data_IF_592370730028
#
_entry.id   IF_592370730028
#
_cell.length_a   1.000
_cell.length_b   1.000
_cell.length_c   1.000
_cell.angle_alpha   90.00
_cell.angle_beta   90.00
_cell.angle_gamma   90.00
#
_symmetry.space_group_name_H-M   'P 1'
#
loop_
_entity.id
_entity.type
_entity.pdbx_description
1 polymer ?
#
# COMPACT_ATOMS: atom_id res chain seq x y z
N UNK A 1 16.82 31.60 -11.24
CA UNK A 1 16.46 30.53 -9.71
C UNK A 1 17.82 29.72 -9.71
N UNK A 2 17.91 30.16 -8.37
CA UNK A 2 19.14 29.09 -7.86
C UNK A 2 18.93 27.49 -7.56
N UNK A 3 19.20 26.61 -8.66
CA UNK A 3 18.95 25.08 -8.54
C UNK A 3 18.96 24.66 -7.33
N UNK A 4 17.65 24.31 -6.82
CA UNK A 4 17.75 23.42 -5.60
C UNK A 4 18.67 22.18 -5.66
N UNK A 5 19.46 22.06 -5.13
CA UNK A 5 20.48 20.48 -4.82
C UNK A 5 19.92 19.78 -3.44
N UNK A 6 20.01 18.38 -3.66
CA UNK A 6 19.08 17.83 -2.66
C UNK A 6 20.86 16.82 -2.66
N UNK A 7 20.86 16.02 -1.61
CA UNK A 7 21.73 15.13 -0.78
C UNK A 7 20.99 13.72 -1.34
N UNK A 8 19.90 13.45 -1.41
CA UNK A 8 19.14 12.04 -1.97
C UNK A 8 17.90 12.77 -2.70
N UNK A 9 17.69 12.11 -3.75
CA UNK A 9 16.23 12.10 -4.59
C UNK A 9 15.78 10.57 -4.84
N UNK A 10 14.44 10.09 -3.94
CA UNK A 10 13.74 9.07 -4.01
C UNK A 10 12.68 9.17 -5.09
N UNK A 11 12.72 8.32 -6.40
CA UNK A 11 11.79 8.11 -7.18
C UNK A 11 10.83 7.32 -6.90
N UNK A 12 9.53 8.14 -6.86
CA UNK A 12 8.15 7.40 -6.37
C UNK A 12 7.80 7.49 -5.32
N UNK A 13 6.35 8.19 -4.77
CA UNK A 13 6.22 8.14 -3.29
C UNK A 13 4.77 6.93 -2.76
N UNK A 14 5.07 5.58 -3.12
CA UNK A 14 4.84 4.47 -3.55
C UNK A 14 4.71 3.70 -1.55
N UNK A 15 4.56 3.02 -1.02
CA UNK A 15 4.70 2.08 0.64
C UNK A 15 6.42 2.40 0.62
N UNK A 16 7.49 1.62 -0.76
CA UNK A 16 8.33 1.81 -0.40
C UNK A 16 9.29 3.01 -0.57
N UNK A 17 9.53 3.90 -1.15
CA UNK A 17 9.79 5.02 -1.46
C UNK A 17 9.31 6.17 -0.25
N UNK A 18 8.39 6.36 0.13
CA UNK A 18 7.61 6.56 1.39
C UNK A 18 8.51 6.03 2.92
N UNK A 19 9.02 4.97 2.54
CA UNK A 19 9.06 4.44 4.15
C UNK A 19 10.87 4.92 3.90
N UNK A 20 11.67 4.60 2.56
CA UNK A 20 12.69 5.23 2.46
C UNK A 20 12.96 6.66 2.62
N UNK A 21 11.95 7.07 2.46
CA UNK A 21 11.99 9.13 2.86
C UNK A 21 12.07 9.18 4.00
N UNK A 22 10.89 8.15 5.05
CA UNK A 22 10.99 8.34 6.24
C UNK A 22 12.51 7.97 7.12
N UNK A 23 12.76 6.71 6.34
CA UNK A 23 14.34 6.78 7.52
C UNK A 23 15.33 7.41 6.88
N UNK A 24 15.31 7.62 5.77
CA UNK A 24 16.39 8.89 5.15
C UNK A 24 16.30 10.21 6.09
N UNK A 25 14.75 10.60 6.80
CA UNK A 25 14.73 11.72 7.23
C UNK A 25 15.21 11.95 8.84
N UNK A 26 15.95 10.54 9.12
CA UNK A 26 16.62 10.21 10.67
C UNK A 26 17.82 11.00 10.44
N UNK A 27 18.48 11.55 9.34
CA UNK A 27 19.56 11.70 8.83
C UNK A 27 19.77 13.52 8.61
N UNK A 28 20.88 13.69 8.92
CA UNK A 28 21.38 15.28 8.54
C UNK A 28 21.24 15.43 6.78
N UNK A 29 20.06 15.48 6.21
CA UNK A 29 20.58 15.95 4.94
C UNK A 29 19.43 16.26 4.26
N UNK A 30 19.35 17.22 3.33
CA UNK A 30 18.26 17.76 2.20
C UNK A 30 18.04 16.50 1.13
N UNK A 31 16.87 16.00 1.59
CA UNK A 31 15.72 14.73 0.83
C UNK A 31 14.59 15.37 0.13
N UNK A 32 14.50 14.61 -1.09
CA UNK A 32 13.45 15.25 -1.52
C UNK A 32 12.77 13.32 -2.14
N UNK A 33 11.26 13.67 -2.15
CA UNK A 33 10.77 12.51 -2.97
C UNK A 33 9.98 13.29 -4.58
N UNK A 34 10.00 12.29 -5.54
CA UNK A 34 9.69 12.57 -7.05
C UNK A 34 8.62 11.76 -7.16
N UNK A 35 7.47 12.14 -7.15
CA UNK A 35 5.89 11.37 -7.53
C UNK A 35 5.55 11.78 -9.22
N UNK A 36 5.20 10.95 -10.12
CA UNK A 36 4.91 11.15 -11.09
C UNK A 36 3.20 11.87 -11.01
N UNK A 37 2.59 11.13 -9.13
CA UNK A 37 1.00 11.30 -9.46
C UNK A 37 0.65 12.39 -9.16
N UNK A 38 -0.21 12.71 -8.65
CA UNK A 38 -1.23 14.02 -7.83
C UNK A 38 -0.66 13.78 -6.62
N UNK A 39 -0.61 12.37 -5.41
CA UNK A 39 -0.47 12.02 -4.65
C UNK A 39 0.17 11.37 -4.40
N UNK A 40 0.71 10.89 -2.91
CA UNK A 40 0.89 9.99 -2.34
C UNK A 40 0.39 8.49 -2.30
N UNK A 41 0.65 7.34 -2.55
CA UNK A 41 -0.10 6.24 -2.71
C UNK A 41 -1.25 6.30 -4.08
N UNK A 42 -0.25 6.61 -5.06
CA UNK A 42 -1.63 6.32 -6.15
C UNK A 42 -0.93 5.19 -7.21
N UNK A 43 -0.17 4.48 -7.00
CA UNK A 43 0.43 3.23 -7.61
C UNK A 43 -0.41 1.53 -7.13
N UNK A 44 0.73 0.87 -6.95
CA UNK A 44 -0.13 -0.29 -6.20
C UNK A 44 -0.15 -0.64 -4.90
N UNK A 45 0.55 0.71 -4.28
CA UNK A 45 0.07 0.71 -2.83
C UNK A 45 -1.15 0.95 -2.44
N UNK A 46 -2.03 1.89 -3.45
CA UNK A 46 -3.33 1.39 -3.37
C UNK A 46 -4.36 0.09 -3.63
N UNK A 47 -3.64 -0.36 -4.38
CA UNK A 47 -4.55 -1.51 -5.31
C UNK A 47 -4.02 -3.02 -4.85
N UNK A 48 -3.65 -3.37 -3.29
CA UNK A 48 -3.58 -4.77 -2.78
C UNK A 48 -4.17 -5.36 -1.93
N UNK A 49 -3.58 -6.39 -1.42
CA UNK A 49 -4.36 -7.32 -0.34
C UNK A 49 -4.51 -7.05 0.71
N UNK A 50 -4.02 -5.93 1.10
CA UNK A 50 -3.67 -5.13 2.55
C UNK A 50 -3.09 -6.12 3.96
N UNK A 51 -2.38 -6.91 3.31
CA UNK A 51 -1.83 -7.98 4.43
C UNK A 51 -0.35 -7.89 4.83
N UNK A 52 -0.07 -7.79 5.80
CA UNK A 52 0.82 -8.18 6.47
C UNK A 52 1.35 -9.58 7.11
N UNK A 53 1.87 -10.07 6.16
CA UNK A 53 2.70 -11.47 5.29
C UNK A 53 3.63 -11.86 6.86
N UNK A 54 3.58 -13.30 7.16
CA UNK A 54 4.05 -14.40 8.53
C UNK A 54 5.55 -14.36 7.81
N UNK A 55 5.44 -14.48 6.58
CA UNK A 55 7.04 -14.86 6.12
C UNK A 55 7.51 -16.36 5.42
N UNK A 56 6.25 -17.18 5.53
CA UNK A 56 6.51 -18.69 4.98
C UNK A 56 6.91 -18.86 3.55
N UNK A 57 6.13 -18.00 2.99
CA UNK A 57 5.93 -18.35 1.55
C UNK A 57 7.16 -17.82 0.46
N UNK A 58 8.10 -17.39 0.96
CA UNK A 58 9.32 -16.57 -0.23
C UNK A 58 10.48 -17.79 0.27
N UNK A 59 11.17 -18.17 -0.86
CA UNK A 59 12.49 -18.87 -0.94
C UNK A 59 13.05 -18.29 0.28
N UNK A 60 13.48 -19.49 1.03
CA UNK A 60 14.76 -19.19 2.12
C UNK A 60 16.24 -18.77 1.34
N UNK A 61 16.39 -17.61 2.73
CA UNK A 61 17.63 -17.22 2.04
C UNK A 61 17.32 -16.01 0.89
N UNK A 62 16.15 -15.71 0.18
CA UNK A 62 16.03 -14.18 -0.60
C UNK A 62 15.54 -13.20 0.31
N UNK A 63 15.96 -12.36 -0.46
CA UNK A 63 15.97 -10.81 0.21
C UNK A 63 14.18 -10.34 0.64
N UNK A 64 13.65 -11.29 -0.43
CA UNK A 64 11.76 -11.35 0.22
C UNK A 64 11.51 -11.91 1.48
N UNK A 65 12.20 -13.12 1.61
CA UNK A 65 12.20 -13.48 3.62
C UNK A 65 12.45 -12.83 4.19
N UNK A 66 14.31 -12.45 3.90
CA UNK A 66 14.72 -11.37 5.41
C UNK A 66 13.83 -10.48 5.67
N UNK A 67 13.16 -9.75 4.40
CA UNK A 67 12.61 -8.13 4.57
C UNK A 67 11.16 -8.39 5.21
N UNK A 68 10.56 -9.54 4.53
CA UNK A 68 9.32 -9.64 5.17
C UNK A 68 9.44 -10.43 6.74
N UNK A 69 10.37 -11.38 7.10
CA UNK A 69 10.37 -11.21 8.54
C UNK A 69 10.34 -10.23 9.31
N UNK A 70 11.82 -9.56 8.92
CA UNK A 70 11.84 -8.29 9.56
C UNK A 70 10.81 -7.28 9.46
N UNK A 71 10.21 -7.24 8.22
CA UNK A 71 9.24 -5.50 8.26
C UNK A 71 7.55 -6.20 9.02
N UNK A 72 7.63 -7.84 8.98
CA UNK A 72 6.49 -8.18 10.30
C UNK A 72 6.94 -8.06 11.02
N UNK A 73 7.94 -7.99 11.61
CA UNK A 73 8.24 -8.06 13.57
C UNK A 73 7.89 -6.44 13.66
N UNK A 74 8.44 -5.21 12.83
CA UNK A 74 8.28 -4.09 12.78
C UNK A 74 7.38 -3.55 12.89
N UNK A 75 5.80 -4.25 12.51
CA UNK A 75 4.79 -3.54 11.70
C UNK A 75 4.00 -2.90 12.85
N UNK A 76 4.17 -3.89 14.56
CA UNK A 76 2.84 -2.91 15.20
C UNK A 76 3.86 -2.02 15.38
N UNK A 77 5.16 -1.82 15.99
CA UNK A 77 5.58 -0.53 16.15
C UNK A 77 5.28 0.91 15.28
N UNK A 78 5.70 0.02 14.03
CA UNK A 78 5.50 1.13 13.01
C UNK A 78 3.88 1.81 13.06
N UNK A 79 2.57 0.60 12.97
CA UNK A 79 1.35 1.02 13.37
C UNK A 79 0.93 2.21 14.30
N UNK A 80 1.53 2.05 15.43
CA UNK A 80 1.67 3.01 16.68
C UNK A 80 2.17 4.10 16.37
N UNK A 81 3.73 3.91 16.36
CA UNK A 81 4.12 5.26 15.48
C UNK A 81 3.30 5.90 14.78
N UNK A 82 2.93 5.39 13.63
CA UNK A 82 2.21 6.54 12.65
C UNK A 82 0.72 6.47 12.89
N UNK A 83 0.42 6.05 13.84
CA UNK A 83 -1.53 6.28 14.26
C UNK A 83 -2.44 5.64 12.63
N UNK A 84 -1.77 4.04 12.35
CA UNK A 84 -2.19 3.52 11.66
C UNK A 84 -3.21 2.61 11.78
N UNK A 85 -4.70 1.70 11.48
CA UNK A 85 -4.83 0.76 11.77
C UNK A 85 -4.58 -0.43 10.72
N UNK A 86 -3.95 -1.01 11.89
CA UNK A 86 -3.61 -2.25 12.09
C UNK A 86 -3.62 -3.49 12.75
N UNK A 87 -4.15 -4.70 12.15
CA UNK A 87 -4.31 -6.05 13.36
C UNK A 87 -3.93 -7.58 12.95
N UNK A 88 -3.16 -7.83 14.04
CA UNK A 88 -2.59 -9.52 13.78
C UNK A 88 -4.05 -10.24 13.66
N UNK A 89 -4.51 -10.52 12.85
CA UNK A 89 -5.91 -12.04 12.61
C UNK A 89 -5.03 -13.06 12.46
N UNK A 90 -4.08 -13.24 11.77
CA UNK A 90 -3.31 -14.43 11.86
C UNK A 90 -4.21 -14.88 10.39
N UNK A 91 -3.11 -16.05 9.79
CA UNK A 91 -3.74 -16.65 8.33
C UNK A 91 -3.73 -18.19 8.60
N UNK A 92 -4.46 -18.49 7.48
CA UNK A 92 -4.76 -19.31 7.03
C UNK A 92 -3.84 -20.22 6.10
N UNK A 93 -3.38 -21.23 5.02
CA UNK A 93 -3.30 -21.70 4.21
C UNK A 93 -3.66 -22.89 4.36
N UNK A 94 -4.76 -23.37 3.29
CA UNK A 94 -5.96 -24.26 3.42
C UNK A 94 -5.21 -25.66 2.09
N UNK A 95 -5.17 -26.73 2.58
CA UNK A 95 -5.17 -27.90 1.76
C UNK A 95 -6.25 -28.41 1.85
N UNK A 96 -6.55 -29.35 0.65
CA UNK A 96 -7.80 -29.56 0.50
C UNK A 96 -7.73 -31.33 -0.32
N UNK A 97 -6.51 -31.81 -0.16
CA UNK A 97 -6.15 -33.33 -0.65
C UNK A 97 -5.29 -33.43 0.26
N UNK A 98 -4.99 -34.69 1.04
CA UNK A 98 -4.10 -35.15 1.42
C UNK A 98 -3.27 -35.32 0.62
N UNK A 99 -2.95 -36.17 -0.76
CA UNK A 99 -1.74 -36.02 -1.61
C UNK A 99 -1.02 -34.37 -1.42
N UNK A 100 -1.63 -33.36 -1.14
CA UNK A 100 -1.05 -32.15 -1.11
C UNK A 100 -0.41 -31.81 0.64
N UNK A 101 -0.80 -32.91 1.08
CA UNK A 101 0.34 -32.74 2.88
C UNK A 101 1.56 -32.65 2.60
N UNK A 102 2.46 -33.37 1.43
CA UNK A 102 3.90 -32.91 1.66
C UNK A 102 4.47 -31.80 1.64
N UNK A 103 3.68 -30.58 0.19
CA UNK A 103 3.64 -29.05 -0.31
C UNK A 103 3.24 -28.39 1.27
N UNK A 104 2.36 -28.73 1.90
CA UNK A 104 1.99 -28.00 2.85
C UNK A 104 2.97 -28.14 3.76
N UNK A 105 3.55 -29.18 4.19
CA UNK A 105 4.94 -29.29 5.14
C UNK A 105 6.01 -28.84 4.76
N UNK A 106 6.30 -28.91 3.73
CA UNK A 106 7.29 -28.04 2.74
C UNK A 106 7.26 -26.39 3.18
N UNK A 107 6.14 -25.93 3.08
CA UNK A 107 5.73 -24.78 3.27
C UNK A 107 6.37 -24.41 4.88
N UNK A 108 5.24 -25.15 5.75
CA UNK A 108 5.84 -25.09 7.25
C UNK A 108 7.41 -24.97 7.82
N UNK A 109 7.81 -25.77 7.02
CA UNK A 109 9.52 -25.86 7.21
C UNK A 109 10.68 -24.89 6.73
N UNK A 110 10.25 -24.28 5.40
CA UNK A 110 10.09 -23.31 4.92
C UNK A 110 10.13 -21.96 5.54
N UNK A 111 8.97 -21.89 6.25
CA UNK A 111 8.57 -20.73 7.22
C UNK A 111 9.32 -20.88 8.49
N UNK A 112 9.51 -22.35 9.14
CA UNK A 112 10.30 -22.15 10.48
C UNK A 112 11.56 -21.39 10.26
N UNK A 113 12.28 -22.32 9.28
CA UNK A 113 13.60 -21.73 8.20
C UNK A 113 13.72 -20.81 8.24
N UNK A 114 13.16 -19.23 7.83
CA UNK A 114 12.65 -18.39 7.52
C UNK A 114 12.43 -17.26 8.89
N UNK A 115 12.40 -18.04 9.93
CA UNK A 115 12.38 -17.48 11.08
C UNK A 115 10.60 -16.96 12.08
N UNK A 116 9.95 -17.66 11.07
CA UNK A 116 8.13 -17.49 11.33
C UNK A 116 8.15 -17.90 12.44
N UNK A 117 7.35 -17.44 13.83
CA UNK A 117 7.28 -17.87 14.99
C UNK A 117 5.96 -18.74 15.01
N UNK A 118 5.68 -19.69 15.76
CA UNK A 118 4.47 -19.86 16.06
C UNK A 118 3.85 -20.97 14.93
N UNK A 119 4.42 -21.06 14.21
CA UNK A 119 3.35 -22.00 12.83
C UNK A 119 3.21 -23.33 13.27
N UNK A 120 1.74 -23.36 12.79
CA UNK A 120 1.42 -24.98 13.56
C UNK A 120 0.40 -25.43 11.75
N UNK A 121 0.62 -27.21 12.05
CA UNK A 121 -0.22 -27.36 10.90
C UNK A 121 -1.53 -28.51 11.86
N UNK A 122 -2.74 -27.24 11.12
CA UNK A 122 -3.51 -28.15 11.80
C UNK A 122 -4.55 -28.86 11.16
N UNK A 123 -5.21 -30.12 11.55
CA UNK A 123 -6.52 -30.73 10.75
C UNK A 123 -7.60 -29.67 10.63
N UNK A 124 -8.19 -30.13 9.19
CA UNK A 124 -9.91 -29.55 9.04
C UNK A 124 -10.57 -29.42 9.80
N UNK A 125 -10.59 -30.12 11.07
CA UNK A 125 -11.54 -30.21 11.94
C UNK A 125 -11.04 -28.53 13.37
N UNK A 126 -9.74 -28.77 13.24
CA UNK A 126 -9.61 -27.66 14.10
C UNK A 126 -9.33 -26.19 13.65
N UNK A 127 -9.00 -26.19 12.42
CA UNK A 127 -9.00 -25.18 11.46
C UNK A 127 -10.25 -24.37 11.02
N UNK A 128 -11.38 -25.42 10.81
CA UNK A 128 -13.20 -25.06 10.84
C UNK A 128 -13.51 -24.83 12.64
N UNK A 129 -12.77 -25.39 13.48
CA UNK A 129 -13.14 -24.46 14.86
C UNK A 129 -12.75 -23.28 15.09
N UNK A 130 -11.48 -22.91 14.51
CA UNK A 130 -11.37 -21.43 14.50
C UNK A 130 -12.04 -20.67 13.69
N UNK A 131 -12.55 -20.99 12.47
CA UNK A 131 -12.65 -20.39 11.09
C UNK A 131 -14.26 -21.22 11.13
N UNK A 132 -15.37 -21.81 11.26
CA UNK A 132 -16.69 -22.18 11.01
C UNK A 132 -16.88 -21.87 9.47
N UNK A 133 -16.68 -20.77 9.01
CA UNK A 133 -16.71 -20.34 7.47
C UNK A 133 -15.64 -21.16 6.64
N UNK A 134 -15.18 -21.85 6.56
CA UNK A 134 -14.19 -22.52 5.75
C UNK A 134 -15.20 -23.63 5.10
N UNK A 135 -14.56 -24.44 4.21
CA UNK A 135 -15.66 -24.97 2.92
C UNK A 135 -14.74 -26.35 3.88
N UNK A 136 -16.06 -27.56 3.88
CA UNK A 136 -16.38 -28.74 4.07
C UNK A 136 -15.29 -29.60 3.95
N UNK A 137 -14.35 -29.52 2.69
CA UNK A 137 -13.45 -30.42 2.05
C UNK A 137 -11.97 -29.54 2.49
N UNK A 138 -12.15 -28.71 3.33
CA UNK A 138 -10.54 -28.70 3.88
C UNK A 138 -10.00 -29.62 4.90
N UNK A 139 -8.98 -30.40 4.36
CA UNK A 139 -8.38 -31.39 5.17
C UNK A 139 -7.13 -31.20 6.17
N UNK A 140 -6.76 -30.34 5.76
CA UNK A 140 -5.75 -29.79 7.00
C UNK A 140 -5.30 -27.93 6.14
N UNK A 141 -4.38 -26.91 7.69
CA UNK A 141 -4.16 -25.58 7.47
C UNK A 141 -3.17 -25.74 8.09
N UNK A 142 -2.36 -25.04 7.16
CA UNK A 142 -0.88 -24.26 7.66
C UNK A 142 -1.70 -22.87 8.79
N UNK A 143 -1.41 -22.59 10.31
CA UNK A 143 -2.44 -21.45 10.81
C UNK A 143 -0.33 -20.26 11.03
N UNK A 144 -0.91 -18.78 10.55
CA UNK A 144 0.71 -18.30 10.99
C UNK A 144 -0.19 -17.09 11.82
N UNK A 145 -0.08 -17.04 13.18
CA UNK A 145 -0.50 -16.44 13.61
C UNK A 145 0.23 -14.59 13.63
N UNK A 146 1.55 -14.78 13.53
CA UNK A 146 1.91 -13.71 13.17
C UNK A 146 1.77 -12.75 11.60
N UNK A 147 0.73 -12.93 11.06
CA UNK A 147 0.22 -12.47 10.05
C UNK A 147 -0.70 -11.64 10.49
N UNK A 148 -1.17 -10.58 9.79
CA UNK A 148 -2.04 -9.25 10.21
C UNK A 148 -2.69 -8.57 8.76
N UNK A 149 -3.86 -7.78 8.73
CA UNK A 149 -3.99 -7.23 8.07
C UNK A 149 -3.92 -5.33 8.53
N UNK A 150 -3.42 -4.65 7.44
CA UNK A 150 -3.10 -3.04 7.40
C UNK A 150 -3.86 -2.14 6.72
N UNK A 151 -3.88 -0.64 7.22
CA UNK A 151 -4.74 -0.28 5.71
C UNK A 151 -3.50 0.25 5.19
N UNK A 152 -3.43 -0.17 3.75
CA UNK A 152 -2.39 0.31 2.98
C UNK A 152 -1.98 1.71 2.32
N UNK A 153 -3.21 2.47 2.49
CA UNK A 153 -3.20 3.99 2.19
C UNK A 153 -2.55 4.38 3.32
N UNK A 154 -3.15 4.08 4.45
CA UNK A 154 -3.05 5.33 5.73
C UNK A 154 -1.13 4.60 6.52
N UNK A 155 -0.86 3.57 5.71
CA UNK A 155 0.59 2.93 6.18
C UNK A 155 1.55 3.57 5.28
N UNK A 156 1.08 4.04 3.94
CA UNK A 156 1.72 4.76 2.91
C UNK A 156 1.81 6.50 3.33
N UNK A 157 0.88 6.91 3.41
CA UNK A 157 0.57 8.33 3.91
C UNK A 157 1.13 8.35 5.00
N UNK A 158 1.33 7.38 6.52
CA UNK A 158 1.90 7.99 7.05
C UNK A 158 3.14 7.83 7.26
N UNK A 159 4.10 6.89 6.55
CA UNK A 159 5.12 7.17 6.64
C UNK A 159 5.90 8.53 5.62
N UNK A 160 5.09 9.10 4.78
CA UNK A 160 5.03 10.13 3.98
C UNK A 160 4.91 11.55 4.57
N UNK A 161 3.57 11.60 5.55
CA UNK A 161 3.77 12.58 6.31
C UNK A 161 4.11 12.88 7.42
N UNK A 162 5.19 11.28 8.16
CA UNK A 162 6.23 11.72 9.17
C UNK A 162 7.65 11.36 8.86
N UNK A 163 7.81 11.77 7.10
CA UNK A 163 8.91 12.24 6.58
C UNK A 163 8.88 13.47 6.27
N UNK A 164 7.90 14.18 5.35
CA UNK A 164 7.54 15.46 5.83
C UNK A 164 8.03 15.93 6.52
N UNK A 165 6.93 15.81 7.96
CA UNK A 165 7.53 16.45 9.13
C UNK A 165 8.62 16.49 9.61
N UNK A 166 9.48 15.28 9.82
CA UNK A 166 10.60 15.66 9.70
C UNK A 166 12.10 15.86 8.54
N UNK A 167 11.67 17.30 7.61
CA UNK A 167 11.88 17.34 6.84
C UNK A 167 12.11 17.05 5.33
N UNK A 168 11.71 16.04 5.02
CA UNK A 168 11.85 15.73 3.61
C UNK A 168 10.55 16.43 1.86
N UNK A 169 11.06 17.38 1.46
CA UNK A 169 10.58 17.63 0.15
C UNK A 169 9.52 16.63 -0.30
N UNK A 170 8.35 16.90 -0.88
CA UNK A 170 7.70 16.18 -1.69
C UNK A 170 6.97 16.90 -2.79
N UNK A 171 7.48 16.34 -4.00
CA UNK A 171 7.10 17.12 -5.05
C UNK A 171 6.24 15.98 -6.31
N UNK A 172 5.07 16.51 -6.37
CA UNK A 172 3.88 15.83 -7.29
C UNK A 172 3.96 16.40 -8.32
N UNK A 173 3.53 15.46 -9.43
CA UNK A 173 3.30 15.81 -10.57
C UNK A 173 4.74 16.16 -11.54
N UNK A 174 5.53 15.26 -11.02
CA UNK A 174 6.97 15.73 -10.79
C UNK A 174 7.50 14.67 -11.39
N UNK A 175 7.02 13.91 -12.69
CA UNK A 175 7.68 12.68 -13.14
C UNK A 175 8.93 12.92 -13.68
N UNK A 176 9.84 11.85 -13.82
CA UNK A 176 10.95 11.70 -14.11
C UNK A 176 11.41 11.49 -15.51
N UNK A 177 12.10 11.71 -16.68
CA UNK A 177 12.07 11.87 -18.15
C UNK A 177 13.42 11.29 -18.41
N UNK A 178 13.83 11.96 -17.98
CA UNK A 178 15.58 11.39 -18.01
C UNK A 178 16.46 11.60 -16.82
N UNK A 179 17.99 10.53 -16.65
CA UNK A 179 19.28 11.21 -15.67
C UNK A 179 20.22 11.17 -16.57
N UNK A 180 20.76 11.90 -15.84
CA UNK A 180 22.19 12.22 -16.43
C UNK A 180 23.40 12.41 -15.08
N UNK A 181 24.68 11.72 -15.71
CA UNK A 181 25.33 12.09 -14.89
C UNK A 181 26.48 13.24 -14.99
N UNK A 182 26.73 14.61 -13.96
CA UNK A 182 27.75 15.40 -14.47
C UNK A 182 28.51 15.65 -12.96
N UNK A 183 29.78 15.21 -13.37
CA UNK A 183 30.71 15.31 -12.28
C UNK A 183 30.44 14.22 -11.08
N UNK A 184 29.92 14.25 -10.23
CA UNK A 184 29.79 13.75 -8.74
C UNK A 184 28.43 14.04 -8.56
N UNK A 185 27.35 14.37 -9.15
CA UNK A 185 26.01 14.73 -9.17
C UNK A 185 25.00 13.94 -10.02
N UNK A 186 23.87 13.71 -10.18
CA UNK A 186 22.78 13.27 -11.24
C UNK A 186 22.06 14.25 -11.62
N UNK A 187 21.38 14.54 -12.50
CA UNK A 187 21.03 15.72 -12.79
C UNK A 187 19.03 14.93 -13.25
N UNK A 188 18.31 14.68 -12.71
CA UNK A 188 16.79 14.48 -13.04
C UNK A 188 16.12 15.82 -13.74
N UNK A 189 16.16 15.56 -14.43
CA UNK A 189 15.14 16.18 -15.78
C UNK A 189 13.77 15.56 -15.31
N UNK A 190 13.13 16.30 -15.48
CA UNK A 190 11.63 16.41 -14.91
C UNK A 190 10.46 17.52 -15.45
N UNK A 191 9.24 16.82 -15.04
CA UNK A 191 7.81 17.77 -15.77
C UNK A 191 8.14 19.23 -15.49
N UNK A 192 8.67 19.46 -14.41
CA UNK A 192 9.00 20.76 -13.16
C UNK A 192 9.93 21.43 -13.35
N UNK A 193 11.14 20.69 -14.73
CA UNK A 193 12.60 21.46 -14.47
C UNK A 193 13.79 20.53 -14.37
N UNK A 194 14.74 20.74 -13.71
CA UNK A 194 15.48 19.99 -13.57
C UNK A 194 15.79 19.97 -12.16
N UNK A 195 16.57 18.86 -11.71
CA UNK A 195 16.54 18.83 -10.25
C UNK A 195 18.44 17.96 -9.74
N UNK A 196 18.58 18.78 -9.12
CA UNK A 196 20.68 18.12 -9.15
C UNK A 196 20.42 17.65 -7.56
N UNK A 197 21.37 16.02 -7.09
CA UNK A 197 21.25 15.33 -5.92
C UNK A 197 22.92 14.37 -6.17
N UNK A 198 23.13 14.39 -5.04
CA UNK A 198 24.03 13.53 -4.98
C UNK A 198 23.91 12.20 -4.77
N UNK A 199 22.41 11.59 -5.17
CA UNK A 199 22.32 10.11 -4.32
C UNK A 199 20.91 10.32 -5.25
N UNK A 200 20.76 9.18 -5.73
CA UNK A 200 18.81 8.74 -6.24
C UNK A 200 18.74 7.24 -6.23
N UNK A 201 17.62 7.57 -5.47
CA UNK A 201 17.11 6.08 -4.91
C UNK A 201 16.04 5.39 -5.48
N UNK A 202 16.01 4.61 -6.56
CA UNK A 202 14.67 3.92 -7.20
C UNK A 202 13.92 3.34 -6.93
N UNK A 203 12.58 3.70 -6.06
CA UNK A 203 11.38 3.06 -6.00
C UNK A 203 10.28 3.45 -7.00
N UNK A 204 10.66 3.21 -8.37
CA UNK A 204 9.26 3.77 -8.85
C UNK A 204 8.32 2.64 -9.24
N UNK A 205 8.36 1.52 -8.42
CA UNK A 205 7.74 0.29 -8.69
C UNK A 205 7.14 -0.39 -10.13
N UNK A 206 6.23 -0.49 -10.74
CA UNK A 206 5.67 -1.15 -12.17
C UNK A 206 7.23 -0.73 -13.63
N UNK A 207 7.64 0.67 -12.84
CA UNK A 207 8.87 1.37 -13.89
C UNK A 207 10.30 1.72 -13.65
N UNK A 208 10.60 0.67 -12.70
CA UNK A 208 11.33 0.91 -12.04
C UNK A 208 12.84 0.46 -13.14
N UNK A 209 12.94 -0.43 -13.89
CA UNK A 209 13.74 -0.65 -14.73
C UNK A 209 13.21 0.76 -16.16
N UNK A 210 12.58 1.20 -16.32
CA UNK A 210 12.70 2.57 -17.12
C UNK A 210 13.66 3.75 -16.76
N UNK A 211 13.54 3.42 -15.45
CA UNK A 211 14.25 4.33 -14.24
C UNK A 211 15.96 4.18 -14.49
N UNK A 212 16.02 2.84 -14.23
CA UNK A 212 17.41 2.36 -14.49
C UNK A 212 17.76 2.59 -15.70
N UNK A 213 16.76 2.37 -16.94
CA UNK A 213 17.42 2.37 -18.49
C UNK A 213 17.78 3.74 -18.86
N UNK A 214 17.39 4.81 -17.78
CA UNK A 214 17.46 6.09 -18.23
C UNK A 214 18.62 6.67 -18.10
N UNK A 215 19.73 5.53 -17.06
CA UNK A 215 21.38 5.86 -17.00
C UNK A 215 22.33 4.37 -17.22
N UNK A 216 21.66 3.22 -16.79
CA UNK A 216 22.37 2.54 -16.88
C UNK A 216 21.88 1.21 -18.02
N UNK A 217 23.07 0.53 -18.67
CA UNK A 217 22.60 -0.35 -19.72
C UNK A 217 21.34 -1.26 -19.09
N UNK A 218 20.68 -1.72 -19.42
CA UNK A 218 19.59 -2.85 -19.02
C UNK A 218 20.16 -3.95 -18.09
N UNK A 219 19.79 -3.95 -17.40
CA UNK A 219 20.01 -5.37 -16.46
C UNK A 219 18.80 -5.97 -15.56
N UNK A 220 17.94 -5.58 -15.90
CA UNK A 220 16.29 -6.40 -15.23
C UNK A 220 15.45 -5.50 -15.94
N UNK A 221 14.25 -6.82 -16.13
CA UNK A 221 12.67 -6.14 -16.16
C UNK A 221 11.45 -6.38 -15.36
N UNK A 222 10.77 -5.50 -15.59
CA UNK A 222 9.61 -5.42 -14.59
C UNK A 222 8.93 -5.79 -15.63
N UNK A 223 7.82 -7.04 -15.28
CA UNK A 223 6.56 -7.64 -15.77
C UNK A 223 6.13 -7.06 -15.10
N UNK A 224 4.77 -6.23 -15.04
CA UNK A 224 3.66 -5.89 -14.46
C UNK A 224 2.68 -7.23 -14.37
N UNK A 225 1.95 -7.59 -13.11
CA UNK A 225 1.06 -8.58 -12.75
C UNK A 225 0.02 -7.82 -12.28
N UNK A 226 -0.95 -8.20 -13.12
CA UNK A 226 -2.35 -7.35 -13.00
C UNK A 226 -3.04 -8.24 -11.56
N UNK A 227 -4.10 -8.05 -10.85
CA UNK A 227 -4.27 -8.65 -9.87
C UNK A 227 -5.73 -8.15 -9.51
N UNK A 228 -6.72 -8.75 -9.40
CA UNK A 228 -8.13 -8.30 -9.67
C UNK A 228 -8.72 -8.55 -8.58
N UNK A 229 -9.51 -8.07 -8.28
CA UNK A 229 -10.57 -7.84 -6.63
C UNK A 229 -11.89 -7.73 -6.88
N UNK A 230 -12.96 -8.54 -6.10
CA UNK A 230 -13.44 -8.08 -5.74
C UNK A 230 -13.84 -7.56 -3.90
N UNK A 231 -14.27 -6.29 -3.92
CA UNK A 231 -14.55 -5.60 -2.44
C UNK A 231 -16.03 -6.02 -2.10
N UNK A 232 -16.21 -6.47 -1.10
CA UNK A 232 -17.50 -6.62 -0.77
C UNK A 232 -18.03 -5.47 0.52
N UNK A 233 -19.03 -5.73 0.82
CA UNK A 233 -19.62 -4.44 1.76
C UNK A 233 -19.31 -5.17 3.13
N UNK A 234 -19.18 -4.21 4.12
CA UNK A 234 -19.14 -4.34 5.66
C UNK A 234 -19.98 -5.20 5.94
N UNK A 235 -21.16 -5.35 5.61
CA UNK A 235 -22.28 -6.54 6.19
C UNK A 235 -21.74 -8.16 5.58
N UNK A 236 -20.67 -8.04 4.93
CA UNK A 236 -19.69 -9.35 4.20
C UNK A 236 -18.78 -9.59 5.31
N UNK A 237 -18.18 -8.85 6.22
CA UNK A 237 -16.74 -8.56 6.63
C UNK A 237 -16.45 -9.24 7.85
N UNK A 238 -17.74 -9.92 8.49
CA UNK A 238 -17.78 -10.73 9.48
C UNK A 238 -17.80 -12.83 8.92
N UNK A 239 -17.58 -12.13 7.88
CA UNK A 239 -17.33 -13.99 7.28
C UNK A 239 -16.30 -14.58 7.53
N UNK A 240 -15.20 -13.87 7.84
CA UNK A 240 -14.05 -14.57 8.14
C UNK A 240 -12.79 -13.53 8.89
N UNK A 241 -12.54 -14.43 9.98
CA UNK A 241 -11.56 -13.10 11.34
C UNK A 241 -10.05 -13.60 10.65
N UNK A 242 -9.68 -14.19 10.25
CA UNK A 242 -8.49 -14.70 9.68
C UNK A 242 -8.50 -14.58 8.41
N UNK A 243 -7.11 -14.22 7.79
CA UNK A 243 -7.02 -14.22 6.26
C UNK A 243 -6.64 -15.39 5.82
N UNK A 244 -7.38 -15.97 4.46
CA UNK A 244 -7.60 -17.64 4.23
C UNK A 244 -6.73 -17.41 2.71
N UNK A 245 -5.80 -18.28 3.03
CA UNK A 245 -4.88 -18.78 1.76
C UNK A 245 -5.39 -19.87 0.69
N UNK A 246 -5.06 -20.34 -0.61
CA UNK A 246 -4.81 -21.68 -0.65
C UNK A 246 -3.46 -21.99 -0.55
N UNK A 247 -3.58 -23.12 -0.92
CA UNK A 247 -1.72 -24.01 -0.77
C UNK A 247 -1.10 -23.23 -2.42
N UNK A 248 -0.08 -22.51 -2.70
CA UNK A 248 0.43 -22.33 -3.82
C UNK A 248 0.57 -23.34 -4.77
N UNK A 249 -0.17 -23.22 -6.11
CA UNK A 249 0.14 -23.64 -7.01
C UNK A 249 1.08 -23.13 -8.55
N UNK A 250 1.40 -23.96 -8.97
CA UNK A 250 2.18 -23.23 -10.31
C UNK A 250 2.06 -22.11 -10.58
N UNK A 251 0.55 -21.66 -11.11
CA UNK A 251 0.08 -20.59 -11.31
C UNK A 251 -0.18 -19.26 -9.55
N UNK A 252 0.72 -19.36 -9.05
CA UNK A 252 0.49 -18.81 -7.69
C UNK A 252 0.03 -18.72 -6.14
N UNK A 253 -0.52 -18.27 -5.75
CA UNK A 253 -1.35 -18.42 -3.97
C UNK A 253 -2.61 -18.68 -4.12
N UNK A 254 -2.95 -18.89 -5.12
CA UNK A 254 -4.57 -19.19 -5.11
C UNK A 254 -5.27 -17.61 -4.77
N UNK A 255 -6.58 -17.72 -4.99
CA UNK A 255 -7.76 -16.77 -4.87
C UNK A 255 -7.85 -16.46 -3.32
N UNK A 256 -7.50 -15.30 -2.57
CA UNK A 256 -7.56 -15.06 -1.11
C UNK A 256 -9.08 -14.59 -0.37
N UNK A 257 -9.29 -14.99 0.52
CA UNK A 257 -10.31 -14.06 1.27
C UNK A 257 -10.21 -13.85 2.89
N UNK A 258 -10.00 -12.59 2.47
CA UNK A 258 -9.65 -11.48 3.59
C UNK A 258 -9.86 -10.60 4.00
N UNK A 259 -10.17 -10.25 5.48
CA UNK A 259 -11.12 -9.55 5.97
C UNK A 259 -10.34 -8.20 6.00
N UNK A 260 -10.99 -6.42 6.14
CA UNK A 260 -10.04 -5.68 6.14
C UNK A 260 -10.24 -5.26 7.30
N UNK A 261 -9.24 -4.15 8.06
CA UNK A 261 -8.79 -3.35 8.81
C UNK A 261 -10.58 -2.97 9.11
N UNK A 262 -10.89 -2.42 7.98
CA UNK A 262 -12.24 -1.44 8.19
C UNK A 262 -13.26 -2.14 7.63
N UNK A 263 -13.03 -3.73 7.70
CA UNK A 263 -14.95 -4.52 7.93
C UNK A 263 -15.17 -4.61 7.08
N UNK A 264 -14.37 -4.57 5.81
CA UNK A 264 -15.04 -5.13 4.55
C UNK A 264 -14.49 -6.50 4.69
N UNK A 265 -14.73 -7.79 3.36
CA UNK A 265 -14.23 -8.40 3.03
C UNK A 265 -13.77 -8.35 1.72
N UNK A 266 -12.13 -8.87 1.27
CA UNK A 266 -11.72 -8.61 -0.24
C UNK A 266 -11.73 -9.89 -0.25
N UNK A 267 -12.10 -10.61 -1.59
CA UNK A 267 -11.79 -11.76 -2.71
C UNK A 267 -10.73 -11.28 -3.61
N UNK A 268 -9.90 -11.79 -3.58
CA UNK A 268 -8.69 -12.34 -4.97
C UNK A 268 -7.50 -12.63 -4.13
N UNK A 269 -6.49 -11.99 -5.26
CA UNK A 269 -6.83 -11.40 -6.37
C UNK A 269 -6.39 -12.30 -7.61
N UNK A 270 -6.82 -12.24 -8.79
CA UNK A 270 -6.14 -12.83 -9.95
C UNK A 270 -4.30 -12.73 -10.06
N UNK A 271 -3.79 -13.48 -11.05
CA UNK A 271 -2.34 -13.15 -11.04
C UNK A 271 -1.87 -13.72 -12.63
N UNK A 272 -2.07 -12.18 -13.46
CA UNK A 272 -1.74 -12.41 -15.17
C UNK A 272 -1.03 -11.20 -15.16
N UNK A 273 -0.01 -11.90 -16.27
CA UNK A 273 1.31 -10.68 -16.62
C UNK A 273 0.58 -10.35 -17.70
N UNK A 274 1.10 -8.85 -18.02
CA UNK A 274 0.34 -8.43 -18.48
C UNK A 274 1.47 -7.06 -19.39
N UNK A 275 1.44 -6.27 -20.37
CA UNK A 275 2.42 -5.44 -21.04
C UNK A 275 2.12 -4.24 -20.77
N UNK A 276 0.65 -3.69 -20.68
CA UNK A 276 0.75 -2.27 -20.43
C UNK A 276 1.04 -1.99 -18.81
N UNK A 277 1.87 -0.86 -18.36
CA UNK A 277 2.13 -0.49 -16.98
C UNK A 277 0.97 0.29 -16.34
N UNK A 278 -0.15 0.87 -17.27
CA UNK A 278 -1.05 1.87 -16.90
C UNK A 278 -2.47 0.97 -16.64
N UNK A 279 -2.51 -0.49 -17.83
CA UNK A 279 -3.96 -1.12 -17.26
C UNK A 279 -4.19 -1.35 -16.09
N UNK A 280 -5.52 -0.96 -15.46
CA UNK A 280 -5.84 -1.43 -13.77
C UNK A 280 -7.22 -1.52 -14.26
N UNK A 281 -7.56 -2.61 -15.31
CA UNK A 281 -9.17 -2.16 -15.93
C UNK A 281 -9.23 -3.87 -14.94
N UNK A 282 -10.22 -4.28 -14.72
CA UNK A 282 -10.80 -5.31 -14.23
C UNK A 282 -11.65 -5.85 -15.21
N UNK A 283 -11.45 -7.23 -15.46
CA UNK A 283 -12.50 -7.95 -16.50
C UNK A 283 -13.32 -9.35 -15.64
N UNK A 284 -14.57 -9.06 -16.76
CA UNK A 284 -15.66 -10.39 -16.35
C UNK A 284 -15.15 -11.37 -16.12
N UNK A 285 -13.87 -12.39 -16.85
CA UNK A 285 -13.66 -13.38 -16.49
C UNK A 285 -12.58 -13.68 -15.23
N UNK A 286 -11.89 -12.59 -15.10
CA UNK A 286 -10.77 -12.39 -13.96
C UNK A 286 -11.88 -12.36 -12.42
N UNK A 287 -12.92 -11.24 -12.40
CA UNK A 287 -13.83 -11.38 -11.49
C UNK A 287 -14.88 -12.77 -11.33
N UNK A 288 -15.44 -13.35 -12.41
CA UNK A 288 -16.05 -14.59 -12.45
C UNK A 288 -15.11 -15.64 -11.86
N UNK A 289 -13.58 -15.70 -12.04
CA UNK A 289 -12.50 -16.98 -11.61
C UNK A 289 -12.47 -16.49 -9.92
N UNK A 290 -12.24 -15.41 -9.69
CA UNK A 290 -11.98 -14.71 -8.19
C UNK A 290 -13.77 -15.44 -7.19
N UNK A 291 -14.19 -15.43 -7.82
CA UNK A 291 -15.64 -15.92 -6.98
C UNK A 291 -15.90 -17.58 -6.77
N UNK A 292 -15.61 -17.74 -8.16
CA UNK A 292 -15.47 -19.30 -8.19
C UNK A 292 -14.13 -20.11 -7.29
N UNK A 293 -13.16 -19.35 -7.74
CA UNK A 293 -11.87 -20.04 -6.34
C UNK A 293 -12.49 -19.75 -4.95
N UNK A 294 -13.08 -18.39 -4.54
CA UNK A 294 -13.30 -18.00 -3.61
C UNK A 294 -13.59 -19.06 -2.50
N UNK A 295 -15.26 -19.43 -3.37
CA UNK A 295 -15.83 -20.96 -3.13
C UNK A 295 -14.94 -22.38 -2.38
N UNK A 296 -14.14 -22.31 -2.95
CA UNK A 296 -13.63 -23.61 -2.66
C UNK A 296 -12.85 -22.95 -1.19
N UNK A 297 -12.75 -22.15 -0.98
CA UNK A 297 -11.88 -22.25 0.75
C UNK A 297 -13.16 -21.45 1.55
N UNK A 298 -14.30 -21.09 1.49
CA UNK A 298 -15.27 -20.80 2.52
C UNK A 298 -17.01 -20.96 1.79
N UNK A 299 -17.65 -21.24 2.76
CA UNK A 299 -19.35 -21.14 2.46
C UNK A 299 -19.57 -20.42 2.20
N UNK A 300 -21.11 -20.20 1.59
CA UNK A 300 -21.53 -19.13 0.93
C UNK A 300 -20.95 -17.73 0.86
N UNK A 301 -19.71 -17.33 0.14
CA UNK A 301 -19.70 -16.85 -1.01
C UNK A 301 -20.58 -15.43 -1.00
N UNK A 302 -20.28 -14.05 -0.49
CA UNK A 302 -21.35 -13.55 -0.48
C UNK A 302 -21.20 -12.32 -2.14
N UNK A 303 -21.18 -12.91 -3.17
CA UNK A 303 -21.40 -12.41 -4.66
C UNK A 303 -22.57 -11.06 -4.36
N UNK A 304 -23.29 -11.47 -4.04
CA UNK A 304 -25.00 -10.33 -3.84
C UNK A 304 -24.20 -8.89 -3.14
N UNK A 305 -23.36 -9.17 -2.03
CA UNK A 305 -22.79 -7.61 -1.68
C UNK A 305 -21.27 -7.39 -1.97
N UNK A 306 -21.19 -7.26 -3.03
CA UNK A 306 -19.62 -6.96 -3.95
C UNK A 306 -20.31 -5.82 -4.01
N UNK A 307 -19.50 -4.64 -3.73
CA UNK A 307 -19.85 -2.83 -3.92
C UNK A 307 -18.82 -2.20 -4.69
N UNK A 308 -17.65 -3.22 -5.31
CA UNK A 308 -16.54 -2.66 -6.33
C UNK A 308 -15.71 -3.48 -6.61
N UNK A 309 -15.56 -3.36 -7.52
CA UNK A 309 -13.83 -4.27 -8.53
C UNK A 309 -13.16 -3.11 -8.75
N UNK A 310 -11.56 -3.61 -8.30
CA UNK A 310 -10.21 -3.15 -8.76
C UNK A 310 -9.20 -3.35 -8.88
N UNK A 311 -8.14 -3.50 -10.08
CA UNK A 311 -7.01 -4.11 -10.12
C UNK A 311 -5.64 -3.88 -9.48
N UNK A 312 -4.37 -4.09 -9.28
CA UNK A 312 -3.10 -3.28 -9.06
C UNK A 312 -1.92 -4.15 -10.01
N UNK A 313 -0.98 -3.39 -9.92
CA UNK A 313 0.12 -4.29 -10.74
C UNK A 313 1.36 -4.41 -9.79
N UNK A 314 1.50 -5.92 -9.75
CA UNK A 314 2.48 -6.10 -9.40
C UNK A 314 3.77 -5.95 -10.08
N UNK A 315 5.21 -5.64 -9.27
CA UNK A 315 6.14 -5.15 -10.13
C UNK A 315 6.84 -6.39 -9.94
N UNK A 316 6.82 -7.47 -10.72
CA UNK A 316 7.27 -8.89 -10.83
C UNK A 316 8.73 -8.49 -11.45
N UNK A 317 10.40 -8.64 -10.88
CA UNK A 317 11.39 -8.83 -11.99
C UNK A 317 11.61 -10.34 -11.95
N UNK A 318 12.56 -9.84 -13.06
CA UNK A 318 12.57 -11.24 -13.99
C UNK A 318 14.06 -12.04 -13.46
N UNK A 319 14.86 -11.37 -12.01
CA UNK A 319 15.38 -12.06 -11.11
C UNK A 319 14.60 -12.76 -9.97
N UNK A 320 13.59 -12.99 -10.09
CA UNK A 320 12.57 -13.13 -9.16
C UNK A 320 12.97 -13.15 -7.59
N UNK A 321 13.01 -12.05 -7.62
CA UNK A 321 13.40 -11.30 -5.87
C UNK A 321 13.65 -10.05 -5.78
N UNK A 322 13.73 -9.39 -4.22
CA UNK A 322 13.88 -8.03 -4.66
C UNK A 322 15.24 -7.70 -4.92
N UNK A 323 14.89 -6.12 -5.79
CA UNK A 323 16.53 -5.53 -6.15
C UNK A 323 16.72 -4.51 -5.36
N UNK A 324 17.47 -4.60 -3.95
CA UNK A 324 18.09 -4.21 -2.75
C UNK A 324 19.76 -3.66 -3.21
N UNK A 325 20.24 -3.39 -4.18
CA UNK A 325 21.22 -2.45 -4.35
C UNK A 325 21.94 -1.46 -4.77
N UNK A 326 23.47 -0.76 -4.58
CA UNK A 326 23.68 -0.02 -5.76
C UNK A 326 24.23 -0.30 -6.66
N UNK A 327 23.39 0.25 -7.70
CA UNK A 327 23.80 -0.38 -9.35
C UNK A 327 24.88 0.60 -9.77
N UNK A 328 25.06 1.97 -9.43
CA UNK A 328 26.14 2.51 -9.55
C UNK A 328 26.64 3.30 -8.29
N UNK A 329 27.75 4.13 -8.25
CA UNK A 329 28.15 5.06 -7.55
C UNK A 329 26.70 5.86 -6.57
N UNK A 330 26.02 5.67 -5.58
CA UNK A 330 25.25 6.82 -4.84
C UNK A 330 24.13 6.44 -5.93
N UNK A 331 23.56 5.41 -6.75
CA UNK A 331 22.24 4.95 -7.37
C UNK A 331 22.15 4.07 -7.33
N UNK A 332 20.85 3.75 -6.14
CA UNK A 332 19.88 2.91 -5.76
C UNK A 332 19.05 2.45 -6.54
N UNK A 333 18.96 1.09 -6.13
CA UNK A 333 17.78 0.35 -6.85
C UNK A 333 16.77 -0.20 -5.38
N UNK A 334 15.95 -0.15 -4.99
CA UNK A 334 14.48 -0.67 -4.61
C UNK A 334 13.72 -1.26 -5.29
N UNK A 335 13.78 -1.96 -6.69
CA UNK A 335 12.82 -2.58 -7.56
C UNK A 335 12.52 -3.88 -7.34
N UNK A 336 11.74 -4.47 -8.45
CA UNK A 336 11.55 -5.76 -8.09
C UNK A 336 9.77 -6.16 -7.18
N UNK A 337 9.38 -5.15 -6.23
CA UNK A 337 9.20 -4.87 -5.07
C UNK A 337 7.44 -5.45 -5.19
N UNK A 338 7.47 -6.72 -5.30
CA UNK A 338 5.94 -7.50 -5.46
C UNK A 338 5.68 -7.67 -3.93
N UNK A 339 4.57 -9.02 -3.84
CA UNK A 339 4.54 -9.39 -2.41
C UNK A 339 5.24 -10.18 -2.59
N UNK A 340 5.95 -9.75 -0.70
CA UNK A 340 5.27 -9.46 0.42
C UNK A 340 5.83 -8.01 0.47
N UNK A 341 5.89 -7.09 -0.66
CA UNK A 341 6.42 -5.65 -0.48
C UNK A 341 5.88 -4.45 0.77
N UNK A 342 4.46 -4.60 0.92
CA UNK A 342 3.48 -3.70 1.91
C UNK A 342 4.18 -4.48 3.33
N UNK A 343 4.45 -5.86 3.72
CA UNK A 343 4.98 -6.15 4.95
C UNK A 343 6.27 -5.99 5.01
N UNK A 344 7.11 -5.43 3.86
CA UNK A 344 8.46 -5.67 3.88
C UNK A 344 9.01 -4.00 4.03
N UNK A 345 7.93 -3.14 3.67
CA UNK A 345 8.14 -1.63 3.19
C UNK A 345 9.08 -1.32 4.53
N UNK A 346 8.92 -1.52 5.75
CA UNK A 346 9.41 -0.68 7.23
C UNK A 346 11.10 -1.42 7.05
N UNK A 347 11.32 -2.32 6.58
CA UNK A 347 12.50 -3.31 6.59
C UNK A 347 13.16 -2.71 5.50
N UNK A 348 12.60 -2.64 4.66
CA UNK A 348 13.10 -1.66 3.22
C UNK A 348 13.60 -0.59 3.47
N UNK A 349 12.40 0.09 4.33
CA UNK A 349 13.17 1.83 4.46
C UNK A 349 14.26 2.02 5.11
N UNK A 350 14.43 0.72 6.19
CA UNK A 350 15.82 1.00 7.16
C UNK A 350 16.88 0.56 6.29
N UNK A 351 16.34 -0.55 5.61
CA UNK A 351 17.86 -0.86 5.04
C UNK A 351 18.71 -0.06 3.55
N UNK A 352 17.90 0.43 2.97
CA UNK A 352 18.15 1.56 1.70
C UNK A 352 18.58 2.77 2.71
N UNK A 353 17.93 3.52 3.42
CA UNK A 353 18.28 4.59 4.18
C UNK A 353 19.64 4.20 4.95
N UNK A 354 20.61 2.96 5.25
CA UNK A 354 21.61 2.71 5.76
C UNK A 354 22.47 2.39 5.05
N UNK A 355 22.03 2.22 3.63
CA UNK A 355 22.69 1.72 3.06
C UNK A 355 23.16 3.04 1.83
N UNK A 356 22.40 4.33 1.45
CA UNK A 356 22.75 5.64 1.28
C UNK A 356 23.16 6.50 2.07
N UNK A 357 23.04 6.02 3.59
CA UNK A 357 23.89 7.50 4.13
C UNK A 357 25.04 6.90 4.14
N UNK A 358 25.32 5.62 4.64
CA UNK A 358 26.88 5.16 4.74
C UNK A 358 27.51 5.71 2.92
N UNK A 359 26.92 5.59 2.50
CA UNK A 359 27.63 5.78 0.98
C UNK A 359 27.64 7.16 1.24
N UNK A 360 26.86 8.49 1.79
CA UNK A 360 27.00 9.48 1.25
C UNK A 360 28.28 10.41 2.55
N UNK A 361 28.26 9.20 3.91
CA UNK A 361 28.30 9.98 4.62
C UNK A 361 27.85 10.78 5.86
N UNK A 362 26.21 10.07 5.68
CA UNK A 362 25.29 10.97 6.73
C UNK A 362 25.70 10.95 8.00
N UNK A 363 25.14 11.88 8.85
CA UNK A 363 24.99 11.64 10.01
C UNK A 363 23.39 11.64 10.33
N UNK A 364 23.50 11.05 11.90
CA UNK A 364 22.13 11.19 12.26
C UNK A 364 21.44 12.07 13.03
N UNK A 365 20.18 12.50 12.76
CA UNK A 365 19.87 13.72 13.83
C UNK A 365 19.50 13.42 15.04
N UNK A 366 19.71 14.06 16.25
CA UNK A 366 19.46 14.40 17.24
C UNK A 366 17.28 14.26 17.52
N UNK A 367 16.67 14.99 16.07
CA UNK A 367 15.69 15.43 16.81
C UNK A 367 14.58 14.76 15.80
N UNK A 368 15.12 13.98 15.45
CA UNK A 368 13.80 12.70 14.50
C UNK A 368 12.54 12.70 15.35
N UNK A 369 11.43 13.24 15.06
CA UNK A 369 10.29 12.50 15.46
C UNK A 369 9.42 11.55 14.78
N UNK A 370 9.38 10.00 15.57
CA UNK A 370 9.23 9.22 15.00
C UNK A 370 7.20 9.30 14.78
N UNK A 371 6.41 10.38 15.78
CA UNK A 371 5.20 9.94 16.45
C UNK A 371 4.94 10.83 14.75
N UNK A 372 3.60 9.98 14.30
CA UNK A 372 2.26 10.83 12.99
C UNK A 372 0.99 10.66 13.78
N UNK A 373 -0.05 11.48 13.57
CA UNK A 373 -1.37 11.67 14.27
C UNK A 373 -2.33 11.40 13.00
N UNK A 374 -2.81 10.31 12.67
CA UNK A 374 -3.70 10.07 11.74
C UNK A 374 -4.92 11.07 11.50
N UNK A 375 -5.62 10.97 11.11
CA UNK A 375 -6.94 11.75 10.87
C UNK A 375 -7.57 10.74 11.99
N UNK A 376 -8.31 11.73 12.50
CA UNK A 376 -9.39 11.52 13.39
C UNK A 376 -10.54 10.59 12.81
N UNK A 377 -10.66 9.60 13.42
CA UNK A 377 -11.86 8.68 12.44
C UNK A 377 -13.38 8.69 13.91
N UNK A 378 -14.17 9.68 13.91
CA UNK A 378 -15.25 10.03 14.18
C UNK A 378 -16.11 8.21 15.02
N UNK A 379 -16.12 7.01 14.02
CA UNK A 379 -16.43 5.77 14.36
C UNK A 379 -15.62 5.15 14.93
N UNK A 380 -14.16 5.57 15.23
CA UNK A 380 -13.32 4.78 16.27
C UNK A 380 -13.71 5.30 18.08
N UNK A 381 -14.66 6.58 18.21
CA UNK A 381 -14.35 7.25 19.14
C UNK A 381 -15.94 7.06 19.78
N UNK A 382 -15.58 7.23 21.15
CA UNK A 382 -16.75 6.90 21.83
C UNK A 382 -17.88 7.78 21.92
N UNK A 383 -19.02 8.04 22.45
CA UNK A 383 -19.90 8.74 22.39
C UNK A 383 -19.96 10.14 22.98
N UNK A 384 -19.01 10.52 23.84
CA UNK A 384 -18.34 11.24 25.07
C UNK A 384 -17.02 11.91 24.19
N UNK A 385 -16.19 11.03 23.44
CA UNK A 385 -15.25 11.64 22.86
C UNK A 385 -15.73 12.26 21.51
N UNK A 386 -16.69 11.67 20.68
CA UNK A 386 -17.35 12.48 19.72
C UNK A 386 -17.99 13.88 20.01
N UNK A 387 -19.12 14.03 21.50
CA UNK A 387 -19.37 14.74 21.60
C UNK A 387 -18.83 15.91 22.41
N UNK A 388 -17.38 15.89 22.95
CA UNK A 388 -16.18 16.53 22.93
C UNK A 388 -15.29 17.39 21.50
N UNK A 389 -15.14 16.20 20.95
CA UNK A 389 -14.79 16.46 19.37
C UNK A 389 -15.68 17.57 18.49
N UNK A 390 -17.24 17.29 18.67
CA UNK A 390 -18.07 18.73 17.74
C UNK A 390 -18.24 19.97 18.67
N UNK A 391 -17.75 19.64 19.99
CA UNK A 391 -17.19 20.97 20.32
C UNK A 391 -16.57 21.78 20.57
N UNK A 392 -15.15 21.01 20.40
CA UNK A 392 -14.06 21.61 19.84
C UNK A 392 -14.24 22.36 18.72
N UNK A 393 -14.94 21.77 17.90
CA UNK A 393 -15.44 21.92 16.20
C UNK A 393 -16.15 21.39 15.55
N UNK A 394 -17.23 22.49 15.41
CA UNK A 394 -18.35 21.72 14.78
C UNK A 394 -18.76 21.26 13.37
N UNK A 395 -17.72 21.43 12.54
CA UNK A 395 -17.40 20.67 11.49
C UNK A 395 -17.41 19.10 11.23
N UNK A 396 -17.34 18.49 12.57
CA UNK A 396 -17.37 17.28 12.97
C UNK A 396 -18.74 16.61 13.57
N UNK A 397 -19.77 17.39 13.45
CA UNK A 397 -20.84 17.16 13.80
C UNK A 397 -22.01 17.42 12.50
N UNK A 398 -20.87 17.62 11.25
CA UNK A 398 -21.82 17.58 9.79
C UNK A 398 -21.39 15.95 9.06
N UNK A 399 -22.18 15.26 9.08
CA UNK A 399 -21.86 13.83 7.98
C UNK A 399 -21.65 14.58 6.59
N UNK A 400 -20.82 14.30 6.00
CA UNK A 400 -20.87 13.89 4.25
C UNK A 400 -21.17 13.01 3.96
N UNK A 401 -20.83 11.89 4.35
CA UNK A 401 -20.23 10.29 4.04
C UNK A 401 -21.07 9.58 4.40
N UNK A 402 -22.42 9.43 4.51
CA UNK A 402 -23.41 8.61 5.20
C UNK A 402 -22.67 6.70 5.64
N UNK A 403 -22.50 6.31 4.73
CA UNK A 403 -22.09 4.77 4.31
C UNK A 403 -20.76 4.23 5.02
N UNK A 404 -20.27 5.44 5.41
CA UNK A 404 -18.98 5.52 5.88
C UNK A 404 -18.43 6.31 6.96
N UNK A 405 -19.95 7.37 7.42
CA UNK A 405 -20.07 8.04 8.46
C UNK A 405 -19.10 9.16 8.61
N UNK A 406 -18.38 9.98 7.29
CA UNK A 406 -17.49 10.63 7.68
C UNK A 406 -18.03 12.20 7.79
N UNK A 407 -17.06 12.69 8.42
CA UNK A 407 -17.99 14.47 9.16
C UNK A 407 -16.81 14.96 7.99
N UNK A 408 -17.90 16.21 8.07
CA UNK A 408 -16.87 17.53 7.17
C UNK A 408 -15.68 17.93 8.03
N UNK A 409 -15.56 17.70 9.00
CA UNK A 409 -14.10 17.76 10.27
C UNK A 409 -13.22 17.10 9.54
N UNK A 410 -13.52 15.53 9.37
CA UNK A 410 -12.23 14.58 9.15
C UNK A 410 -11.49 15.32 7.59
N UNK A 411 -12.31 15.23 6.69
CA UNK A 411 -12.68 15.96 5.24
C UNK A 411 -11.25 17.14 5.28
N UNK A 412 -11.80 18.07 5.86
CA UNK A 412 -11.38 19.70 6.11
C UNK A 412 -10.08 19.13 6.64
N UNK A 413 -9.54 18.02 7.62
CA UNK A 413 -8.67 17.63 8.05
C UNK A 413 -7.67 17.24 7.09
N UNK A 414 -7.92 16.21 6.56
CA UNK A 414 -7.49 15.50 5.43
C UNK A 414 -6.87 16.25 4.14
N UNK A 415 -7.55 17.83 4.09
CA UNK A 415 -7.33 18.52 3.29
C UNK A 415 -5.89 19.36 3.78
N UNK A 416 -6.01 20.03 5.00
CA UNK A 416 -5.38 20.48 5.86
C UNK A 416 -3.77 20.27 6.28
N UNK A 417 -3.56 19.30 6.37
CA UNK A 417 -2.43 17.98 7.46
C UNK A 417 -1.43 18.59 6.10
N UNK A 418 0.05 18.26 6.81
CA UNK A 418 0.86 17.83 5.75
C UNK A 418 0.57 16.75 4.82
N UNK A 419 1.12 17.22 3.41
CA UNK A 419 0.75 16.45 2.56
C UNK A 419 -0.56 16.22 2.00
N UNK A 420 -1.42 17.33 2.31
CA UNK A 420 -3.29 17.78 2.43
C UNK A 420 -3.58 17.31 1.08
N UNK A 421 -5.15 16.33 0.95
CA UNK A 421 -5.88 16.15 -0.27
C UNK A 421 -6.15 16.80 -1.11
N UNK A 422 -5.69 16.73 -2.38
CA UNK A 422 -6.13 18.06 -3.29
C UNK A 422 -6.88 17.56 -4.47
N UNK A 423 -7.57 16.67 -4.62
CA UNK A 423 -8.77 15.70 -5.05
C UNK A 423 -9.52 14.65 -4.43
N UNK A 424 -10.83 14.38 -5.03
CA UNK A 424 -11.66 13.40 -4.35
C UNK A 424 -11.19 12.26 -3.86
N UNK A 425 -10.30 11.30 -4.72
CA UNK A 425 -9.76 10.35 -4.56
C UNK A 425 -8.66 10.55 -3.55
N UNK A 426 -8.08 11.64 -3.32
CA UNK A 426 -6.79 11.94 -1.93
C UNK A 426 -7.69 12.20 -0.66
N UNK A 427 -8.84 12.52 -0.83
CA UNK A 427 -9.70 12.52 0.12
C UNK A 427 -10.54 11.40 0.99
N UNK A 428 -10.47 10.38 -0.29
CA UNK A 428 -10.83 8.86 -0.02
C UNK A 428 -9.78 8.09 0.33
N UNK A 429 -8.36 8.50 0.10
CA UNK A 429 -7.39 7.49 0.28
C UNK A 429 -7.33 8.36 2.05
N UNK A 430 -7.90 8.91 2.68
CA UNK A 430 -7.05 9.25 3.79
C UNK A 430 -8.41 9.64 4.86
N UNK A 431 -9.82 9.33 4.36
CA UNK A 431 -11.32 9.15 5.02
C UNK A 431 -11.97 8.21 4.92
N UNK A 432 -11.49 7.31 3.82
CA UNK A 432 -13.22 6.58 3.19
C UNK A 432 -13.76 7.00 2.98
N UNK A 433 -14.13 8.73 2.64
CA UNK A 433 -15.38 9.22 2.31
C UNK A 433 -15.45 8.63 0.34
N UNK A 434 -16.78 7.79 0.38
CA UNK A 434 -16.65 7.60 -0.94
C UNK A 434 -16.07 6.45 -1.07
N UNK A 435 -16.06 5.40 0.07
CA UNK A 435 -15.61 3.64 -0.32
C UNK A 435 -16.72 2.85 0.18
N UNK A 436 -17.62 3.27 0.60
CA UNK A 436 -18.83 2.98 1.03
C UNK A 436 -19.75 2.70 -0.05
N UNK A 437 -20.66 1.61 0.06
CA UNK A 437 -21.94 0.82 -1.05
C UNK A 437 -22.35 1.82 -1.43
N UNK A 438 -22.50 3.02 -1.63
CA UNK A 438 -23.13 3.86 -2.76
C UNK A 438 -21.63 4.40 -3.71
N UNK A 439 -20.71 4.42 -3.38
CA UNK A 439 -19.39 4.55 -4.56
C UNK A 439 -19.23 6.32 -4.99
N UNK A 440 -19.25 7.02 -3.63
CA UNK A 440 -19.10 8.19 -3.80
C UNK A 440 -20.39 8.66 -3.95
N UNK A 441 -21.62 7.97 -4.78
CA UNK A 441 -22.86 8.27 -5.56
C UNK A 441 -23.47 9.47 -4.58
N UNK A 442 -23.37 9.85 -3.29
CA UNK A 442 -23.83 10.80 -2.87
C UNK A 442 -23.32 11.90 -2.03
N UNK A 443 -22.28 11.62 -2.05
CA UNK A 443 -21.29 12.10 -1.48
C UNK A 443 -20.08 13.23 -1.94
N UNK A 444 -19.86 12.79 -3.36
CA UNK A 444 -19.14 13.41 -3.95
C UNK A 444 -19.43 14.71 -4.13
N UNK A 445 -20.68 15.33 -4.46
CA UNK A 445 -20.75 16.56 -4.73
C UNK A 445 -20.34 17.90 -3.15
N UNK A 446 -20.48 17.35 -2.11
CA UNK A 446 -20.06 18.07 -0.76
C UNK A 446 -18.92 17.69 -0.30
N UNK A 447 -18.08 16.28 -1.25
CA UNK A 447 -16.95 16.80 -1.17
C UNK A 447 -15.65 17.65 -1.69
N UNK A 448 -16.48 17.54 -3.28
CA UNK A 448 -16.16 18.85 -4.54
C UNK A 448 -16.31 20.21 -3.54
N UNK A 449 -17.45 21.04 -3.09
CA UNK A 449 -17.77 21.75 -2.19
C UNK A 449 -17.00 22.21 -1.54
N UNK A 450 -16.32 21.24 0.01
CA UNK A 450 -15.59 21.45 0.54
C UNK A 450 -14.11 21.43 0.25
N UNK A 451 -13.54 21.01 -1.08
CA UNK A 451 -12.28 20.45 -1.53
C UNK A 451 -12.14 22.10 -2.29
N UNK A 452 -12.77 22.43 -2.84
CA UNK A 452 -12.65 23.98 -3.12
C UNK A 452 -12.96 25.36 -2.62
N UNK A 453 -13.90 24.65 -1.48
CA UNK A 453 -13.85 25.98 -0.38
C UNK A 453 -12.24 25.91 0.29
N UNK A 454 -11.91 24.85 0.60
CA UNK A 454 -10.10 24.84 1.23
C UNK A 454 -9.50 24.69 0.40
N UNK A 455 -9.58 24.68 -0.80
CA UNK A 455 -8.39 25.36 -1.68
C UNK A 455 -8.50 26.52 -2.46
N UNK A 456 -9.55 27.04 -2.36
CA UNK A 456 -9.84 28.03 -3.06
C UNK A 456 -10.05 27.73 -4.44
N UNK A 457 -10.47 27.10 -5.14
CA UNK A 457 -10.19 26.39 -6.63
C UNK A 457 -11.81 26.87 -7.13
N UNK A 458 -12.53 26.94 -8.23
CA UNK A 458 -13.77 26.74 -8.78
C UNK A 458 -13.92 25.32 -8.74
N UNK A 459 -15.43 24.83 -8.41
CA UNK A 459 -15.84 23.18 -8.97
C UNK A 459 -14.93 23.05 -10.29
N UNK A 460 -15.04 23.72 -11.49
CA UNK A 460 -14.21 23.19 -12.51
C UNK A 460 -12.93 22.68 -12.77
N UNK A 461 -12.15 23.08 -11.75
CA UNK A 461 -10.93 22.81 -11.52
C UNK A 461 -10.76 21.48 -10.11
N UNK A 462 -11.99 21.03 -9.71
CA UNK A 462 -11.60 19.97 -8.87
C UNK A 462 -11.46 18.85 -9.16
N UNK A 463 -10.25 18.03 -9.50
CA UNK A 463 -10.85 16.64 -9.78
C UNK A 463 -10.43 15.76 -9.11
N UNK A 464 -10.94 14.32 -9.85
CA UNK A 464 -11.78 12.78 -9.41
C UNK A 464 -9.83 12.21 -8.65
N UNK A 465 -8.99 12.43 -9.38
CA UNK A 465 -7.13 11.83 -9.29
C UNK A 465 -6.61 12.59 -9.83
N UNK A 466 -6.07 12.41 -11.10
CA UNK A 466 -4.93 12.76 -11.88
C UNK A 466 -5.39 14.32 -12.93
N UNK A 467 -4.78 14.90 -13.60
CA UNK A 467 -4.75 16.05 -14.41
C UNK A 467 -5.97 15.10 -15.98
N UNK A 468 -6.91 15.52 -16.24
CA UNK A 468 -7.45 15.45 -17.35
C UNK A 468 -9.15 15.04 -16.66
N UNK A 469 -9.39 14.46 -15.26
CA UNK A 469 -10.03 13.92 -14.07
C UNK A 469 -11.31 14.66 -13.41
N UNK A 470 -11.14 16.61 -14.10
CA UNK A 470 -12.27 17.00 -13.83
C UNK A 470 -13.94 16.17 -14.02
N UNK A 471 -14.52 16.56 -12.86
CA UNK A 471 -15.72 16.20 -13.04
C UNK A 471 -16.99 17.17 -13.38
N UNK A 472 -16.91 18.72 -13.42
CA UNK A 472 -17.23 19.44 -13.68
C UNK A 472 -16.46 20.47 -14.60
N UNK A 473 -16.88 20.38 -15.92
CA UNK A 473 -16.47 21.31 -17.30
C UNK A 473 -17.14 22.87 -17.11
N UNK A 474 -18.55 22.71 -16.69
CA UNK A 474 -19.44 24.21 -16.47
C UNK A 474 -20.47 24.57 -15.99
N UNK A 475 -21.56 25.23 -16.03
CA UNK A 475 -22.62 25.62 -15.68
C UNK A 475 -23.50 25.19 -17.35
N UNK A 476 -24.41 24.74 -16.58
CA UNK A 476 -25.58 24.02 -17.90
C UNK A 476 -26.87 24.83 -18.40
N UNK A 477 -26.64 25.55 -17.66
CA UNK A 477 -27.44 26.96 -17.43
C UNK A 477 -26.95 28.23 -16.80
#
# INVERSE_FOLDING_TARGET
>A
MEKKRYDAVVIGAGVTGSAIARELSRYQAEICVLEKGEDVCTGTSKANSAIVHGGFDAKTGSLKAKMNVLGNRMMTQVAEELDVPFRRNGAFVLCFDENDMPALKELYERGVTNGVENLKILTGDEAREMEPALSDTVVAALFCPSSGIVCPFELTLGFAENAEKNGVEFKFECGVQNIRRENDLYILETEQGEIETRAVINAAGVHADEIHDMLLPHAFTITPRRGEYCLCDKNAGNLVDKTIFQLPTKLGKGILVTPTVHGNLLLGPTAENIEDREDTATTQSGLAFVLEKAGMSVKNVPSRQIITSFSGLRACADRGDFILEESAPNFFEAAGIESPGLTSAPAIGVYMAEMAAKALGLTKKESFNPIRHGVVHLNSLSVEERAEKIRENPLYGSIVCRCETISEGEIVDAIRRPLGAKTLDGVKRRTRAGMGRCQAGFCSPRVMDILARELNLPLTAIRKNEKGSEVVFGKTK
#
